data_IF_454157870818
#
_entry.id   IF_454157870818
#
_cell.length_a   1.000
_cell.length_b   1.000
_cell.length_c   1.000
_cell.angle_alpha   90.00
_cell.angle_beta   90.00
_cell.angle_gamma   90.00
#
_symmetry.space_group_name_H-M   'P 1'
#
loop_
_entity.id
_entity.type
_entity.pdbx_description
1 polymer ?
#
# COMPACT_ATOMS: atom_id res chain seq x y z
N UNK A 1 -0.36 6.93 38.92
CA UNK A 1 0.89 7.39 38.12
C UNK A 1 0.53 5.76 36.97
N UNK A 2 -0.25 6.04 35.75
CA UNK A 2 -0.36 4.68 35.38
C UNK A 2 0.57 4.94 34.11
N UNK A 3 1.58 3.71 33.75
CA UNK A 3 2.43 3.58 32.16
C UNK A 3 1.76 3.99 31.32
N UNK A 4 1.55 5.17 30.56
CA UNK A 4 1.31 5.03 28.93
C UNK A 4 2.67 3.79 28.51
N UNK A 5 1.44 2.78 28.17
CA UNK A 5 2.43 1.67 27.07
C UNK A 5 2.50 2.86 25.93
N UNK A 6 3.13 3.65 25.31
CA UNK A 6 2.82 4.03 24.16
C UNK A 6 3.55 2.88 23.53
N UNK A 7 2.69 1.67 23.23
CA UNK A 7 2.79 1.17 21.81
C UNK A 7 3.02 2.09 20.94
N UNK A 8 3.57 3.26 21.18
CA UNK A 8 4.12 4.26 19.81
C UNK A 8 5.11 3.08 19.02
N UNK A 9 4.95 3.36 17.54
CA UNK A 9 6.19 2.38 16.74
C UNK A 9 7.58 3.80 17.25
N UNK A 10 8.65 2.68 17.11
CA UNK A 10 9.88 3.49 17.34
C UNK A 10 9.89 4.50 16.56
N UNK A 11 10.54 5.51 17.20
CA UNK A 11 10.59 6.80 16.26
C UNK A 11 10.58 6.98 14.64
N UNK A 12 9.69 6.38 14.06
CA UNK A 12 10.09 6.77 12.68
C UNK A 12 10.48 8.09 12.48
N UNK A 13 11.87 7.95 12.02
CA UNK A 13 11.95 9.08 11.37
C UNK A 13 11.70 9.19 9.68
N UNK A 14 11.79 10.40 9.09
CA UNK A 14 10.80 11.20 7.56
C UNK A 14 11.69 9.85 7.07
N UNK A 15 13.15 9.28 7.01
CA UNK A 15 13.78 8.05 6.05
C UNK A 15 12.90 7.08 6.14
N UNK A 16 13.09 6.81 7.74
CA UNK A 16 12.23 5.01 7.96
C UNK A 16 10.62 5.32 7.12
N UNK A 17 9.40 6.89 6.93
CA UNK A 17 8.80 6.49 6.52
C UNK A 17 8.55 6.36 5.14
N UNK A 18 9.81 7.04 4.17
CA UNK A 18 9.90 7.32 3.46
C UNK A 18 10.18 5.81 2.88
N UNK A 19 11.30 5.24 3.24
CA UNK A 19 11.50 3.88 2.88
C UNK A 19 10.35 2.55 3.00
N UNK A 20 9.36 2.94 4.26
CA UNK A 20 8.48 1.70 3.93
C UNK A 20 7.17 2.21 3.27
N UNK A 21 7.39 3.56 2.45
CA UNK A 21 6.17 3.92 1.64
C UNK A 21 6.65 3.28 0.42
N UNK A 22 7.88 3.46 0.02
CA UNK A 22 8.67 2.76 -1.09
C UNK A 22 8.49 1.09 -1.22
N UNK A 23 8.26 0.75 -0.05
CA UNK A 23 8.29 -1.21 0.36
C UNK A 23 7.20 -1.62 -0.09
N UNK A 24 6.36 -0.42 0.82
CA UNK A 24 4.41 -1.08 0.29
C UNK A 24 4.52 -0.27 -0.91
N UNK A 25 4.82 0.14 -1.88
CA UNK A 25 4.40 0.75 -2.84
C UNK A 25 4.71 -0.41 -3.96
N UNK A 26 6.25 -1.17 -3.54
CA UNK A 26 6.83 -2.08 -4.22
C UNK A 26 5.65 -3.51 -3.84
N UNK A 27 5.44 -3.60 -3.02
CA UNK A 27 4.88 -5.11 -2.39
C UNK A 27 3.24 -5.34 -3.17
N UNK A 28 2.85 -3.91 -3.00
CA UNK A 28 1.65 -3.72 -3.39
C UNK A 28 1.80 -4.03 -5.83
N UNK A 29 2.43 -3.50 -6.39
CA UNK A 29 2.86 -3.64 -7.52
C UNK A 29 3.77 -5.17 -7.48
N UNK A 30 3.90 -5.89 -7.28
CA UNK A 30 4.25 -7.28 -7.51
C UNK A 30 3.00 -7.60 -7.08
N UNK A 31 2.18 -7.54 -5.65
CA UNK A 31 0.95 -7.96 -5.86
C UNK A 31 -0.42 -7.64 -7.22
N UNK A 32 -0.11 -6.74 -7.79
CA UNK A 32 -0.79 -6.59 -8.79
C UNK A 32 -0.53 -7.29 -10.16
N UNK A 33 0.95 -7.54 -10.16
CA UNK A 33 1.82 -8.37 -11.23
C UNK A 33 1.14 -9.79 -11.39
N UNK A 34 0.88 -10.27 -9.95
CA UNK A 34 0.95 -11.63 -10.01
C UNK A 34 -0.46 -11.95 -10.03
N UNK A 35 -1.38 -10.96 -9.94
CA UNK A 35 -3.32 -10.77 -10.34
C UNK A 35 -3.41 -10.49 -11.52
N UNK A 36 -2.69 -9.74 -12.24
CA UNK A 36 -3.00 -9.51 -13.37
C UNK A 36 -1.91 -9.56 -14.42
N UNK A 37 -1.67 -10.43 -15.45
CA UNK A 37 -0.54 -10.65 -16.67
C UNK A 37 0.25 -8.89 -16.85
N UNK A 38 0.94 -9.10 -16.64
CA UNK A 38 1.71 -7.37 -17.35
C UNK A 38 1.31 -7.31 -18.79
N UNK A 39 0.84 -7.83 -19.51
CA UNK A 39 0.68 -8.04 -20.89
C UNK A 39 -0.77 -7.52 -21.34
N UNK A 40 -1.56 -7.63 -20.19
CA UNK A 40 -2.91 -6.97 -20.50
C UNK A 40 -2.78 -5.75 -19.31
N UNK A 41 -1.78 -5.40 -18.98
CA UNK A 41 -1.61 -4.13 -18.49
C UNK A 41 -1.35 -2.45 -19.23
N UNK A 42 -2.57 -1.98 -19.64
CA UNK A 42 -1.73 -0.32 -20.45
C UNK A 42 -0.93 0.07 -19.79
N UNK A 43 -1.66 0.51 -18.55
CA UNK A 43 -1.05 1.66 -17.54
C UNK A 43 -0.96 1.12 -16.77
N UNK A 44 0.49 1.23 -15.07
CA UNK A 44 -0.33 0.77 -13.78
C UNK A 44 0.24 2.47 -13.28
N UNK A 45 -0.12 2.45 -12.37
CA UNK A 45 0.38 4.10 -11.07
C UNK A 45 -0.03 3.20 -10.08
N UNK A 46 1.07 2.83 -9.20
CA UNK A 46 0.57 2.64 -7.80
C UNK A 46 1.73 4.36 -7.17
N UNK A 47 0.13 4.65 -5.93
CA UNK A 47 1.17 5.65 -5.38
C UNK A 47 1.07 5.58 -3.93
N UNK A 48 1.79 5.33 -3.43
CA UNK A 48 1.46 5.31 -1.48
C UNK A 48 1.95 6.48 -0.40
N UNK A 49 0.84 6.75 0.24
CA UNK A 49 1.37 7.84 0.92
C UNK A 49 1.25 7.83 2.64
N UNK A 50 2.25 7.64 3.09
CA UNK A 50 2.19 7.47 4.55
C UNK A 50 1.93 8.74 5.49
N UNK A 51 0.69 9.20 5.83
CA UNK A 51 0.96 10.56 7.14
C UNK A 51 1.03 10.15 8.42
N UNK A 52 1.84 10.53 8.96
CA UNK A 52 1.92 10.66 10.80
C UNK A 52 0.97 11.43 11.42
N UNK A 53 -0.10 11.34 11.79
CA UNK A 53 -1.20 12.10 12.74
C UNK A 53 -0.29 12.45 14.06
N UNK A 54 -0.42 13.51 14.18
CA UNK A 54 0.07 13.74 15.68
C UNK A 54 -0.60 13.23 16.70
N UNK A 55 -1.35 12.45 16.86
CA UNK A 55 -2.16 11.44 17.91
C UNK A 55 -1.17 10.03 17.51
N UNK A 56 -0.16 10.04 16.97
CA UNK A 56 0.13 8.74 16.83
C UNK A 56 -0.15 7.43 16.38
N UNK A 57 -1.25 8.13 15.30
CA UNK A 57 -1.71 7.51 14.42
C UNK A 57 -0.38 7.00 13.11
N UNK A 58 -0.50 6.60 12.34
CA UNK A 58 -0.11 6.19 11.01
C UNK A 58 -1.00 5.91 10.10
N UNK A 59 -1.25 6.80 9.20
CA UNK A 59 -2.22 6.59 8.03
C UNK A 59 -1.77 6.14 6.73
N UNK A 60 -1.96 5.36 6.56
CA UNK A 60 -1.83 4.85 4.90
C UNK A 60 -2.49 4.96 3.98
N UNK A 61 -2.08 5.67 2.72
CA UNK A 61 -3.21 5.84 1.62
C UNK A 61 -2.41 5.66 0.18
N UNK A 62 -3.25 4.40 -0.20
CA UNK A 62 -3.28 3.72 -1.12
C UNK A 62 -3.98 3.99 -2.69
N UNK A 63 -3.12 4.94 -3.62
CA UNK A 63 -3.85 5.03 -4.76
C UNK A 63 -3.22 4.36 -6.07
N UNK A 64 -4.04 3.40 -6.46
CA UNK A 64 -4.12 2.74 -7.34
C UNK A 64 -4.32 2.91 -8.28
N UNK A 65 -4.27 3.30 -9.93
CA UNK A 65 -4.61 3.87 -11.50
C UNK A 65 -4.26 2.14 -11.97
N UNK A 66 -4.85 1.72 -12.39
CA UNK A 66 -4.40 0.65 -13.78
C UNK A 66 -5.69 0.61 -14.77
N UNK A 67 -5.10 0.14 -16.15
CA UNK A 67 -5.91 0.66 -17.15
C UNK A 67 -5.32 -0.44 -18.14
N UNK A 68 -6.49 -1.61 -18.46
CA UNK A 68 -6.31 -3.11 -18.62
C UNK A 68 -6.72 -3.27 -20.18
N UNK A 69 -5.80 -3.33 -20.96
CA UNK A 69 -5.87 -3.51 -22.54
C UNK A 69 -6.64 -4.21 -22.83
N UNK A 70 -6.89 -5.56 -21.82
CA UNK A 70 -8.02 -6.42 -22.39
C UNK A 70 -8.32 -7.38 -21.39
N UNK A 71 -9.86 -7.77 -21.24
CA UNK A 71 -10.20 -8.41 -19.84
C UNK A 71 -9.56 -9.50 -19.77
N UNK A 72 -9.18 -9.86 -18.67
CA UNK A 72 -8.18 -10.56 -18.34
C UNK A 72 -9.14 -11.48 -17.55
N UNK A 73 -10.39 -11.70 -17.07
CA UNK A 73 -11.45 -12.38 -16.21
C UNK A 73 -11.81 -12.25 -15.13
N UNK A 74 -11.13 -11.19 -14.47
CA UNK A 74 -11.32 -11.00 -12.94
C UNK A 74 -11.50 -9.37 -13.17
N UNK A 75 -12.68 -9.21 -12.22
CA UNK A 75 -12.50 -7.51 -12.71
C UNK A 75 -11.41 -6.69 -12.04
N UNK A 76 -11.63 -5.85 -12.54
CA UNK A 76 -10.77 -4.59 -12.47
C UNK A 76 -10.68 -4.10 -10.68
N UNK A 77 -11.99 -3.96 -10.42
CA UNK A 77 -12.08 -3.34 -9.29
C UNK A 77 -11.87 -4.59 -8.02
N UNK A 78 -12.21 -5.99 -8.50
CA UNK A 78 -11.43 -7.11 -7.32
C UNK A 78 -10.29 -7.02 -7.18
N UNK A 79 -9.28 -6.98 -8.38
CA UNK A 79 -7.47 -6.93 -8.24
C UNK A 79 -7.33 -5.70 -7.21
N UNK A 80 -8.23 -4.17 -7.20
CA UNK A 80 -7.90 -2.82 -6.90
C UNK A 80 -7.91 -3.56 -5.58
N UNK A 81 -9.16 -3.98 -4.89
CA UNK A 81 -9.47 -4.28 -3.58
C UNK A 81 -8.45 -4.80 -2.44
N UNK A 82 -8.21 -6.00 -3.07
CA UNK A 82 -7.37 -7.20 -3.01
C UNK A 82 -5.89 -6.51 -2.65
N UNK A 83 -5.29 -5.46 -3.82
CA UNK A 83 -4.18 -4.62 -4.24
C UNK A 83 -4.00 -3.99 -2.65
N UNK A 84 -5.09 -3.00 -2.49
CA UNK A 84 -4.93 -2.37 -1.02
C UNK A 84 -5.01 -2.77 -0.02
N UNK A 85 -6.22 -4.10 0.28
CA UNK A 85 -5.96 -4.26 1.63
C UNK A 85 -4.85 -5.41 2.01
N UNK A 86 -4.46 -5.90 0.49
CA UNK A 86 -2.77 -6.34 1.23
C UNK A 86 -1.60 -4.84 1.29
N UNK A 87 -2.16 -4.17 0.49
CA UNK A 87 -0.71 -2.75 1.49
C UNK A 87 -0.80 -2.31 2.67
N UNK A 88 -2.32 -2.29 2.80
CA UNK A 88 -2.54 -2.39 4.60
C UNK A 88 -2.16 -3.08 5.54
N UNK A 89 -2.37 -4.28 5.21
CA UNK A 89 -1.91 -5.63 6.02
C UNK A 89 -0.66 -5.77 5.94
N UNK A 90 0.33 -5.80 4.55
CA UNK A 90 1.53 -5.55 4.72
C UNK A 90 2.21 -4.24 5.75
N UNK A 91 1.54 -3.52 5.80
CA UNK A 91 2.37 -2.37 7.32
C UNK A 91 1.68 -2.30 8.26
N UNK A 92 0.94 -3.24 8.78
CA UNK A 92 0.31 -3.77 10.17
C UNK A 92 1.58 -4.86 10.84
N UNK A 93 2.18 -5.64 9.73
CA UNK A 93 2.77 -6.82 10.03
C UNK A 93 4.57 -6.68 10.60
#
# INVERSE_FOLDING_TARGET
MTPVLEIGLPPLTEEDIEALTQDVEAAVTQKLFSLVPEKSISDLSVSCTLDFSPDGQLDLDIEIALDQQYPTGDSLDDVLDVATEYGSDWLEQ
#
